data_IF_953203160802
#
_entry.id   IF_953203160802
#
_cell.length_a   1.000
_cell.length_b   1.000
_cell.length_c   1.000
_cell.angle_alpha   90.00
_cell.angle_beta   90.00
_cell.angle_gamma   90.00
#
_symmetry.space_group_name_H-M   'P 1'
#
loop_
_entity.id
_entity.type
_entity.pdbx_description
1 polymer ?
#
# COMPACT_ATOMS: atom_id res chain seq x y z
N UNK A 1 -19.66 -11.55 3.37
CA UNK A 1 -18.79 -11.84 3.92
C UNK A 1 -17.69 -13.04 3.06
N UNK A 2 -16.15 -12.75 3.82
CA UNK A 2 -14.84 -13.28 3.25
C UNK A 2 -14.84 -14.72 4.00
N UNK A 3 -14.57 -15.69 3.53
CA UNK A 3 -14.17 -16.80 3.94
C UNK A 3 -12.46 -16.71 3.41
N UNK A 4 -11.61 -16.65 4.75
CA UNK A 4 -10.52 -16.61 4.56
C UNK A 4 -9.87 -18.26 4.85
N UNK A 5 -9.05 -18.40 3.55
CA UNK A 5 -8.76 -20.02 3.03
C UNK A 5 -7.03 -20.48 3.24
N UNK A 6 -6.32 -20.82 4.30
CA UNK A 6 -5.19 -21.12 3.92
C UNK A 6 -4.49 -22.08 3.15
N UNK A 7 -6.08 -22.78 2.89
CA UNK A 7 -5.30 -23.81 1.78
C UNK A 7 -6.65 -23.59 0.47
N UNK A 8 -6.23 -23.47 -0.14
CA UNK A 8 -6.57 -22.71 -1.61
C UNK A 8 -7.67 -23.76 -2.49
N UNK A 9 -6.71 -24.89 -2.24
CA UNK A 9 -7.01 -26.14 -3.24
C UNK A 9 -8.21 -27.05 -2.73
N UNK A 10 -7.83 -26.77 -1.05
CA UNK A 10 -8.95 -28.20 -0.05
C UNK A 10 -10.54 -27.66 -0.21
N UNK A 11 -11.37 -27.95 -0.99
CA UNK A 11 -12.61 -28.05 -0.92
C UNK A 11 -13.26 -28.03 0.25
N UNK A 12 -13.86 -27.69 1.16
CA UNK A 12 -14.49 -28.33 2.25
C UNK A 12 -15.75 -28.80 2.01
N UNK A 13 -16.40 -30.28 1.80
CA UNK A 13 -17.05 -30.79 1.80
C UNK A 13 -18.51 -30.12 2.33
N UNK A 14 -18.75 -29.96 3.28
CA UNK A 14 -19.91 -28.80 3.90
C UNK A 14 -19.72 -27.70 4.26
N UNK A 15 -20.19 -26.65 3.27
CA UNK A 15 -20.16 -25.55 2.93
C UNK A 15 -20.31 -24.82 4.44
N UNK A 16 -20.57 -24.07 5.25
CA UNK A 16 -20.74 -22.80 6.13
C UNK A 16 -22.16 -21.76 5.76
N UNK A 17 -23.18 -22.15 5.62
CA UNK A 17 -24.55 -21.43 5.70
C UNK A 17 -24.57 -20.37 6.68
N UNK A 18 -24.68 -19.06 6.64
CA UNK A 18 -24.64 -18.19 7.16
C UNK A 18 -25.79 -17.11 6.84
N UNK A 19 -26.58 -17.51 8.06
CA UNK A 19 -27.89 -16.35 7.61
C UNK A 19 -27.98 -15.32 8.66
N UNK A 20 -28.63 -13.79 8.03
CA UNK A 20 -28.42 -12.65 8.95
C UNK A 20 -29.97 -12.23 8.18
N UNK A 21 -30.80 -11.73 9.12
CA UNK A 21 -31.89 -11.44 8.83
C UNK A 21 -32.63 -12.24 7.82
N UNK A 22 -33.04 -13.45 7.95
CA UNK A 22 -33.28 -14.46 6.79
C UNK A 22 -32.69 -14.08 6.00
N UNK A 23 -31.63 -13.64 5.62
CA UNK A 23 -30.57 -13.51 3.98
C UNK A 23 -29.28 -14.57 4.35
N UNK A 24 -29.17 -15.49 2.91
CA UNK A 24 -28.05 -16.47 2.95
C UNK A 24 -26.77 -15.11 2.29
N UNK A 25 -26.25 -14.94 3.43
CA UNK A 25 -24.47 -14.57 2.88
C UNK A 25 -23.70 -15.32 2.55
N UNK A 26 -23.65 -15.09 0.90
CA UNK A 26 -22.49 -15.67 0.38
C UNK A 26 -21.51 -15.72 0.04
N UNK A 27 -20.42 -16.21 0.24
CA UNK A 27 -19.10 -15.93 0.41
C UNK A 27 -18.31 -15.21 -0.73
N UNK A 28 -17.38 -14.42 -0.73
CA UNK A 28 -17.40 -13.36 -2.15
C UNK A 28 -15.60 -13.91 -2.15
N UNK A 29 -15.46 -13.93 -2.80
CA UNK A 29 -13.49 -14.38 -3.35
C UNK A 29 -12.56 -12.83 -2.39
N UNK A 30 -13.22 -11.80 -2.94
CA UNK A 30 -12.86 -10.24 -2.12
C UNK A 30 -13.83 -9.36 -1.93
N UNK A 31 -13.39 -9.03 -0.75
CA UNK A 31 -14.39 -7.96 -0.54
C UNK A 31 -13.20 -6.39 -0.42
N UNK A 32 -14.18 -5.13 -0.29
CA UNK A 32 -13.53 -4.02 0.07
C UNK A 32 -14.33 -3.41 1.21
N UNK A 33 -13.54 -3.13 2.00
CA UNK A 33 -12.70 -2.76 3.72
C UNK A 33 -12.53 -1.59 3.56
N UNK A 34 -13.09 -0.52 4.57
CA UNK A 34 -12.70 0.99 4.21
C UNK A 34 -11.48 1.08 2.96
N UNK A 35 -11.90 0.91 1.68
CA UNK A 35 -11.04 1.23 0.85
C UNK A 35 -9.99 0.33 0.29
N UNK A 36 -9.83 -0.63 1.04
CA UNK A 36 -8.49 -1.61 1.02
C UNK A 36 -9.75 -2.70 0.68
N UNK A 37 -8.85 -3.44 -0.66
CA UNK A 37 -9.47 -4.89 -1.01
C UNK A 37 -8.59 -5.95 -0.75
N UNK A 38 -9.68 -6.56 -0.03
CA UNK A 38 -9.26 -7.95 1.06
C UNK A 38 -9.70 -9.11 -0.10
N UNK A 39 -8.39 -10.08 -0.24
CA UNK A 39 -8.43 -11.06 -0.98
C UNK A 39 -9.04 -12.76 -0.12
N UNK A 40 -9.32 -13.20 -0.34
CA UNK A 40 -9.41 -14.23 0.64
C UNK A 40 -8.27 -15.55 1.11
N UNK A 41 -7.13 -14.68 0.42
CA UNK A 41 -6.21 -15.39 0.36
C UNK A 41 -4.82 -14.82 0.94
N UNK A 42 -5.49 -13.20 1.12
CA UNK A 42 -4.34 -12.33 1.32
C UNK A 42 -3.18 -12.33 0.39
N UNK A 43 -3.20 -12.33 -0.99
CA UNK A 43 -2.14 -12.00 -2.24
C UNK A 43 -2.11 -10.58 -2.17
N UNK A 44 -3.19 -9.79 -2.06
CA UNK A 44 -2.92 -8.65 -2.70
C UNK A 44 -3.11 -8.33 -3.89
N UNK A 45 -3.44 -9.00 -5.02
CA UNK A 45 -3.06 -8.86 -5.77
C UNK A 45 -4.31 -7.63 -6.81
N UNK A 46 -5.41 -8.04 -6.40
CA UNK A 46 -6.47 -7.13 -6.79
C UNK A 46 -6.31 -5.72 -6.00
N UNK A 47 -5.57 -5.66 -4.72
CA UNK A 47 -5.77 -4.74 -4.15
C UNK A 47 -4.44 -3.37 -4.94
N UNK A 48 -3.49 -4.23 -5.55
CA UNK A 48 -2.37 -4.03 -5.99
C UNK A 48 -2.88 -3.21 -7.57
N UNK A 49 -3.86 -4.25 -8.21
CA UNK A 49 -4.07 -3.76 -9.21
C UNK A 49 -5.13 -2.73 -9.68
N UNK A 50 -5.82 -2.10 -8.05
CA UNK A 50 -6.74 -1.19 -7.83
C UNK A 50 -6.19 0.26 -7.50
N UNK A 51 -4.47 -0.11 -7.10
CA UNK A 51 -3.69 1.32 -6.81
C UNK A 51 -3.34 1.51 -7.85
N UNK A 52 -3.05 0.23 -8.86
CA UNK A 52 -1.96 1.20 -10.17
C UNK A 52 -3.15 1.71 -11.33
N UNK A 53 -4.22 0.85 -11.17
CA UNK A 53 -5.40 2.05 -12.06
C UNK A 53 -5.54 3.37 -11.54
N UNK A 54 -5.62 3.41 -9.73
CA UNK A 54 -6.02 4.82 -9.40
C UNK A 54 -4.71 5.90 -9.59
N UNK A 55 -3.49 5.38 -9.63
CA UNK A 55 -2.34 6.19 -9.50
C UNK A 55 -2.00 6.73 -11.25
N UNK A 56 -2.25 5.90 -12.20
CA UNK A 56 -1.79 6.02 -13.37
C UNK A 56 -2.45 7.42 -13.95
N UNK A 57 -3.66 7.87 -13.60
CA UNK A 57 -3.75 9.37 -14.10
C UNK A 57 -3.05 10.55 -13.03
N UNK A 58 -2.56 9.79 -11.98
CA UNK A 58 -1.94 10.76 -11.34
C UNK A 58 -0.41 11.00 -11.83
N UNK A 59 0.26 10.12 -12.04
CA UNK A 59 1.26 10.06 -12.46
C UNK A 59 1.36 10.76 -13.71
N UNK A 60 0.34 10.62 -14.76
CA UNK A 60 0.10 11.21 -15.76
C UNK A 60 0.56 12.98 -15.76
N UNK A 61 -0.57 13.52 -14.51
CA UNK A 61 -0.70 14.93 -14.07
C UNK A 61 0.74 15.50 -13.98
N UNK A 62 1.25 14.56 -12.97
CA UNK A 62 3.05 14.85 -12.39
C UNK A 62 3.68 15.06 -13.53
N UNK A 63 3.37 14.26 -14.68
CA UNK A 63 4.16 14.34 -16.32
C UNK A 63 3.66 15.49 -17.21
N UNK A 64 2.62 16.25 -16.83
CA UNK A 64 1.71 17.14 -17.33
C UNK A 64 2.87 18.63 -16.56
N UNK A 65 2.44 18.54 -15.28
CA UNK A 65 2.78 19.61 -14.76
C UNK A 65 4.59 19.49 -14.65
N UNK A 66 5.24 18.85 -15.09
CA UNK A 66 6.47 18.85 -15.06
C UNK A 66 7.31 19.33 -16.02
N UNK A 67 6.93 19.03 -17.24
CA UNK A 67 6.47 19.51 -18.34
C UNK A 67 5.86 21.15 -18.62
N UNK A 68 4.92 21.38 -18.18
CA UNK A 68 4.34 22.77 -18.06
C UNK A 68 5.20 23.88 -17.84
N UNK A 69 5.40 23.64 -16.47
CA UNK A 69 6.40 24.84 -15.60
C UNK A 69 7.44 24.85 -16.67
N UNK A 70 7.95 26.28 -16.47
CA UNK A 70 9.09 26.71 -17.45
C UNK A 70 10.43 26.84 -16.63
N UNK A 71 10.51 26.12 -14.69
CA UNK A 71 11.38 26.28 -14.13
C UNK A 71 10.72 25.07 -12.55
N UNK A 72 10.28 23.69 -12.77
CA UNK A 72 9.71 23.35 -12.19
C UNK A 72 10.32 23.28 -10.98
N UNK A 73 10.12 23.79 -9.58
CA UNK A 73 11.11 23.57 -8.50
C UNK A 73 11.13 22.06 -7.53
N UNK A 74 11.87 21.56 -7.55
CA UNK A 74 11.95 20.12 -7.60
C UNK A 74 11.03 19.46 -5.86
N UNK A 75 11.46 21.21 -5.21
CA UNK A 75 10.83 20.37 -3.74
C UNK A 75 9.25 20.66 -4.08
N UNK A 76 8.55 21.75 -4.63
CA UNK A 76 7.20 21.78 -5.14
C UNK A 76 6.91 20.52 -5.79
N UNK A 77 6.99 20.26 -6.42
CA UNK A 77 7.52 18.44 -7.18
C UNK A 77 6.91 17.21 -6.63
N UNK A 78 8.25 17.29 -5.82
CA UNK A 78 8.14 16.23 -4.48
C UNK A 78 7.32 16.36 -3.73
N UNK A 79 6.78 17.53 -3.41
CA UNK A 79 5.88 17.56 -2.55
C UNK A 79 4.36 17.22 -2.76
N UNK A 80 4.21 17.82 -3.95
CA UNK A 80 2.61 17.14 -5.09
C UNK A 80 2.70 16.02 -5.18
N UNK A 81 3.88 15.06 -5.86
CA UNK A 81 3.85 13.56 -5.59
C UNK A 81 3.70 13.00 -4.36
N UNK A 82 3.93 13.51 -2.98
CA UNK A 82 3.74 13.12 -1.42
C UNK A 82 1.94 13.09 -1.16
N UNK A 83 2.04 14.24 -1.99
CA UNK A 83 0.15 14.31 -1.64
C UNK A 83 -0.92 13.89 -2.52
N UNK A 84 -0.36 13.46 -3.85
CA UNK A 84 -1.45 12.54 -4.68
C UNK A 84 -1.27 11.30 -4.90
N UNK A 85 -0.07 11.22 -5.15
CA UNK A 85 0.29 9.62 -5.31
C UNK A 85 1.43 8.72 -3.72
N UNK A 86 1.78 9.65 -3.25
CA UNK A 86 2.07 8.62 -1.95
C UNK A 86 1.08 8.20 -0.85
N UNK A 87 0.16 9.43 -0.86
CA UNK A 87 -0.97 8.95 -0.42
C UNK A 87 -1.65 7.95 -0.97
N UNK A 88 -2.35 7.61 -2.01
CA UNK A 88 -2.73 6.57 -2.76
C UNK A 88 -1.84 5.10 -2.20
N UNK A 89 -0.74 5.19 -2.64
CA UNK A 89 0.46 4.07 -2.08
C UNK A 89 0.04 3.51 -1.16
N UNK A 90 0.32 4.46 -0.02
CA UNK A 90 0.52 3.72 1.32
C UNK A 90 -0.43 3.66 1.91
N UNK A 91 -2.38 4.12 1.19
CA UNK A 91 -3.17 3.55 1.95
C UNK A 91 -3.62 2.05 2.42
N UNK A 92 -3.94 1.95 3.52
CA UNK A 92 -3.71 0.71 3.96
C UNK A 92 -2.57 -0.24 4.62
N UNK A 93 -1.27 0.51 4.40
CA UNK A 93 -0.16 -0.04 4.35
C UNK A 93 0.51 -1.14 5.79
N UNK A 94 -0.41 -0.62 6.92
CA UNK A 94 -0.57 -1.70 8.42
C UNK A 94 -0.89 -2.98 8.00
N UNK A 95 -1.53 -3.68 6.83
CA UNK A 95 -2.24 -4.39 6.43
C UNK A 95 -1.45 -5.08 5.07
N UNK A 96 -1.03 -4.18 4.54
CA UNK A 96 0.16 -4.54 2.65
C UNK A 96 1.39 -5.25 3.61
N UNK A 97 1.66 -4.50 4.89
CA UNK A 97 2.99 -5.11 5.32
C UNK A 97 3.30 -6.38 5.56
N UNK A 98 1.48 -7.44 5.29
CA UNK A 98 1.84 -8.68 5.35
C UNK A 98 1.74 -9.18 3.86
N UNK A 99 2.19 -8.74 2.98
CA UNK A 99 2.09 -8.98 1.39
C UNK A 99 3.70 -9.41 1.14
N UNK A 100 3.56 -9.98 0.25
CA UNK A 100 4.85 -11.16 -0.54
C UNK A 100 5.73 -9.95 -0.72
N UNK A 101 6.92 -9.81 -1.05
CA UNK A 101 7.84 -9.22 -1.93
C UNK A 101 7.73 -8.94 -3.46
N UNK A 102 6.76 -9.76 -3.79
CA UNK A 102 6.33 -9.58 -4.92
C UNK A 102 5.05 -8.38 -5.08
N UNK A 103 4.78 -8.58 -4.24
CA UNK A 103 3.82 -7.18 -4.44
C UNK A 103 4.66 -5.78 -4.32
N UNK A 104 5.17 -5.45 -2.83
CA UNK A 104 5.77 -4.60 -2.55
C UNK A 104 7.01 -4.31 -3.89
N UNK A 105 7.86 -5.13 -4.76
CA UNK A 105 8.44 -4.77 -5.99
C UNK A 105 7.27 -3.94 -7.06
N UNK A 106 6.41 -4.56 -7.00
CA UNK A 106 5.57 -3.86 -8.29
C UNK A 106 4.90 -2.48 -7.43
N UNK A 107 4.75 -2.23 -5.95
CA UNK A 107 4.56 -0.69 -5.74
C UNK A 107 5.80 0.01 -5.77
N UNK A 108 6.67 -0.34 -5.29
CA UNK A 108 8.05 -0.11 -4.89
C UNK A 108 8.13 0.55 -6.95
N UNK A 109 8.07 -0.38 -7.87
CA UNK A 109 7.77 0.33 -9.46
C UNK A 109 6.91 1.53 -9.86
N UNK A 110 5.77 1.25 -8.96
CA UNK A 110 4.98 2.69 -9.25
C UNK A 110 5.68 3.67 -8.71
N UNK A 111 6.16 3.48 -7.46
CA UNK A 111 6.53 4.78 -6.67
C UNK A 111 7.99 5.38 -7.71
N UNK A 112 8.61 4.49 -8.49
CA UNK A 112 9.88 4.78 -9.07
C UNK A 112 9.05 5.76 -10.12
N UNK A 113 8.11 5.01 -10.92
CA UNK A 113 7.64 5.87 -12.17
C UNK A 113 6.81 7.13 -11.71
N UNK A 114 6.47 7.04 -10.59
CA UNK A 114 5.81 8.76 -10.09
C UNK A 114 6.98 9.44 -9.59
N UNK A 115 7.93 8.91 -9.34
CA UNK A 115 9.02 9.80 -8.82
C UNK A 115 9.57 10.59 -10.35
N UNK A 116 9.81 9.49 -11.45
CA UNK A 116 10.49 10.31 -12.44
C UNK A 116 9.57 11.22 -13.51
N UNK A 117 8.34 10.92 -13.29
CA UNK A 117 7.28 12.07 -13.68
C UNK A 117 7.69 12.85 -12.97
N UNK A 118 7.14 13.51 -11.61
CA UNK A 118 7.28 14.57 -10.80
C UNK A 118 8.33 15.02 -11.21
N UNK A 119 9.65 14.35 -11.40
CA UNK A 119 11.15 15.00 -11.50
C UNK A 119 11.24 15.61 -13.17
N UNK A 120 10.38 14.90 -14.05
CA UNK A 120 11.21 15.30 -15.63
C UNK A 120 12.04 14.37 -15.90
N UNK A 121 12.19 12.94 -14.98
CA UNK A 121 13.48 12.59 -15.55
C UNK A 121 13.41 11.08 -16.30
N UNK A 122 14.25 10.76 -17.41
CA UNK A 122 13.38 9.78 -18.65
C UNK A 122 13.89 8.34 -17.60
N UNK A 123 12.88 7.65 -18.48
CA UNK A 123 12.53 6.07 -17.84
C UNK A 123 14.09 5.07 -17.30
N UNK A 124 15.05 5.38 -18.30
CA UNK A 124 16.42 4.98 -17.75
C UNK A 124 17.22 5.25 -16.69
N UNK A 125 16.76 6.47 -16.02
CA UNK A 125 17.55 6.78 -14.77
C UNK A 125 18.04 5.83 -13.46
N UNK A 126 18.66 5.70 -13.14
CA UNK A 126 18.91 4.79 -12.07
C UNK A 126 18.11 4.63 -10.84
N UNK A 127 17.47 3.62 -10.75
CA UNK A 127 16.52 3.89 -8.98
C UNK A 127 16.99 4.69 -7.63
N UNK A 128 18.45 4.16 -7.90
CA UNK A 128 19.13 4.76 -7.04
C UNK A 128 19.37 6.42 -6.76
N UNK A 129 19.65 6.85 -8.04
CA UNK A 129 20.33 8.60 -8.14
C UNK A 129 18.80 9.55 -8.12
N UNK A 130 17.33 8.80 -8.42
CA UNK A 130 16.41 9.05 -7.86
C UNK A 130 15.99 9.50 -6.91
N UNK A 131 16.53 8.12 -5.82
CA UNK A 131 16.26 8.44 -4.69
C UNK A 131 16.72 10.02 -3.73
N UNK A 132 18.58 9.47 -4.50
CA UNK A 132 19.47 10.39 -4.09
C UNK A 132 18.75 12.07 -3.75
N UNK A 133 18.48 12.05 -5.18
CA UNK A 133 17.61 13.60 -5.76
C UNK A 133 16.23 13.90 -5.01
N UNK A 134 15.91 13.02 -4.77
CA UNK A 134 14.57 13.42 -4.36
C UNK A 134 13.99 13.38 -2.99
N UNK A 135 15.75 12.69 -1.98
CA UNK A 135 15.68 12.02 -0.61
C UNK A 135 14.42 11.38 -0.44
N UNK A 136 13.88 11.07 -1.00
CA UNK A 136 12.73 9.96 -0.53
C UNK A 136 13.31 8.47 -0.70
N UNK A 137 12.87 7.62 0.67
CA UNK A 137 13.03 6.59 0.89
C UNK A 137 12.22 5.49 -0.12
N UNK A 138 12.46 4.53 0.14
CA UNK A 138 12.03 3.45 -0.81
C UNK A 138 10.52 3.10 0.04
N UNK A 139 9.73 2.37 -0.36
CA UNK A 139 8.17 2.38 0.12
C UNK A 139 7.82 1.44 0.99
N UNK A 140 8.80 0.09 1.13
CA UNK A 140 8.63 -0.66 2.05
C UNK A 140 9.00 -0.04 3.29
N UNK A 141 10.47 0.81 3.17
CA UNK A 141 11.06 1.42 3.93
C UNK A 141 10.13 2.58 4.83
N UNK A 142 9.57 3.93 4.32
CA UNK A 142 8.43 4.40 4.73
C UNK A 142 7.07 3.72 5.70
N UNK A 143 6.72 2.82 5.12
CA UNK A 143 6.15 1.90 5.28
C UNK A 143 5.67 1.25 6.99
N UNK A 144 7.20 0.74 7.03
CA UNK A 144 7.42 0.36 8.12
C UNK A 144 8.10 1.71 9.54
N UNK A 145 8.81 2.25 8.78
CA UNK A 145 9.24 3.80 10.26
C UNK A 145 7.31 3.96 10.06
N UNK A 146 6.43 4.11 9.05
CA UNK A 146 5.19 4.76 9.81
C UNK A 146 4.56 4.21 10.85
N UNK A 147 4.65 2.51 10.81
CA UNK A 147 3.84 1.49 11.56
C UNK A 147 4.64 1.51 12.56
N UNK A 148 5.95 1.78 12.88
CA UNK A 148 6.92 2.14 13.98
C UNK A 148 6.41 3.34 14.83
N UNK A 149 5.94 4.01 14.52
CA UNK A 149 5.65 5.55 14.49
C UNK A 149 4.12 5.51 14.72
N UNK A 150 3.41 5.15 14.47
CA UNK A 150 1.82 4.52 14.91
C UNK A 150 1.50 4.11 15.77
N UNK A 151 2.47 3.07 15.94
CA UNK A 151 2.52 2.10 17.72
C UNK A 151 2.93 2.77 18.31
N UNK A 152 3.97 3.59 18.30
CA UNK A 152 4.18 4.26 19.33
C UNK A 152 3.45 5.40 19.94
N UNK A 153 2.45 6.07 19.06
CA UNK A 153 1.37 7.21 19.27
C UNK A 153 0.54 6.47 19.70
N UNK A 154 0.00 5.24 19.64
CA UNK A 154 -0.65 4.31 20.25
C UNK A 154 -0.78 3.75 21.98
N UNK A 155 0.85 3.36 21.49
CA UNK A 155 1.31 2.95 22.87
C UNK A 155 1.47 3.97 24.11
N UNK A 156 1.38 5.29 23.74
CA UNK A 156 1.62 6.62 24.94
C UNK A 156 0.40 6.44 25.90
N UNK A 157 -0.92 5.95 25.09
CA UNK A 157 -2.02 6.30 26.04
C UNK A 157 -2.55 4.49 26.73
N UNK A 158 -1.74 3.44 26.25
CA UNK A 158 -2.65 2.05 26.31
C UNK A 158 -2.03 1.49 27.23
N UNK A 159 -2.51 0.33 27.89
CA UNK A 159 -2.16 -0.72 28.63
C UNK A 159 -0.69 -1.49 28.54
N UNK A 160 0.02 -1.68 29.06
CA UNK A 160 1.57 -2.66 29.23
C UNK A 160 1.10 -3.84 28.26
N UNK A 161 -0.20 -4.55 28.40
CA UNK A 161 -0.34 -5.70 27.89
C UNK A 161 -0.25 -5.56 26.76
N UNK A 162 -1.07 -4.17 26.07
CA UNK A 162 -1.18 -4.02 24.27
C UNK A 162 0.43 -3.83 23.71
N UNK A 163 0.80 -3.06 24.75
CA UNK A 163 2.12 -2.24 24.37
C UNK A 163 2.60 -3.33 23.50
N UNK A 164 3.29 -4.37 24.96
CA UNK A 164 3.93 -5.56 24.61
C UNK A 164 3.54 -6.83 23.52
N UNK A 165 2.11 -6.41 23.15
CA UNK A 165 1.48 -7.87 22.14
C UNK A 165 1.66 -6.58 20.63
N UNK A 166 2.09 -5.46 20.98
CA UNK A 166 1.89 -4.65 19.12
C UNK A 166 3.68 -4.63 18.57
N UNK A 167 3.95 -5.02 20.05
CA UNK A 167 5.70 -5.06 19.38
C UNK A 167 6.07 -6.07 18.95
N UNK A 168 5.76 -7.20 19.88
CA UNK A 168 5.91 -8.56 19.26
C UNK A 168 5.35 -8.82 17.84
N UNK A 169 4.51 -8.18 17.28
CA UNK A 169 3.79 -8.54 16.16
C UNK A 169 4.90 -7.58 15.28
N UNK A 170 5.33 -6.31 15.45
CA UNK A 170 6.41 -5.70 14.94
C UNK A 170 7.20 -6.20 14.13
N UNK A 171 7.78 -7.12 15.40
CA UNK A 171 9.25 -7.90 15.25
C UNK A 171 8.70 -8.95 14.26
N UNK A 172 7.34 -9.79 14.51
CA UNK A 172 7.74 -10.72 13.35
C UNK A 172 7.50 -10.70 12.20
N UNK A 173 7.15 -9.56 12.05
CA UNK A 173 6.40 -8.77 10.36
C UNK A 173 7.67 -7.90 9.74
N UNK A 174 8.18 -7.76 10.85
CA UNK A 174 10.07 -7.24 10.01
C UNK A 174 11.08 -8.46 9.94
#
# INVERSE_FOLDING_TARGET
MIHFTIHPRKKYKHPVEIKVDNTIIKPLDHTRYLGVIIDKQLNWRRHLDHIETKIAPRIGLLRYLSRTAYEPNSRTMINIFKSIARTIIIYGYPVLLTADRNVWNRIQIIQNKALRAALGLPMYTSVEYIHKISNIPKIKDYATTLLKQSIQTATTNNDITSKKHLQDILEKIL
#
